data_IF_446934190431
#
_entry.id   IF_446934190431
#
_cell.length_a   1.000
_cell.length_b   1.000
_cell.length_c   1.000
_cell.angle_alpha   90.00
_cell.angle_beta   90.00
_cell.angle_gamma   90.00
#
_symmetry.space_group_name_H-M   'P 1'
#
loop_
_entity.id
_entity.type
_entity.pdbx_description
1 polymer ?
#
# COMPACT_ATOMS: atom_id res chain seq x y z
N UNK A 1 8.09 -5.82 -12.44
CA UNK A 1 7.63 -4.83 -12.70
C UNK A 1 7.20 -3.60 -12.42
N UNK A 2 7.40 -2.69 -12.62
CA UNK A 2 6.66 -1.62 -11.92
C UNK A 2 5.83 -1.43 -12.23
N UNK A 3 4.52 -1.21 -11.51
CA UNK A 3 3.11 -0.80 -11.88
C UNK A 3 3.11 0.33 -12.13
N UNK A 4 2.72 0.78 -13.42
CA UNK A 4 2.42 2.27 -13.30
C UNK A 4 1.06 2.36 -12.99
N UNK A 5 1.78 3.46 -12.20
CA UNK A 5 0.11 4.49 -11.01
C UNK A 5 -0.98 4.99 -12.44
N UNK A 6 -2.28 4.62 -12.48
CA UNK A 6 -3.34 5.55 -12.64
C UNK A 6 -2.60 7.27 -12.84
N UNK A 7 -2.76 8.06 -13.50
CA UNK A 7 -2.92 9.69 -13.71
C UNK A 7 -4.18 9.97 -12.55
N UNK A 8 -4.89 11.00 -12.32
CA UNK A 8 -5.25 11.70 -11.80
C UNK A 8 -6.29 11.96 -13.25
N UNK A 9 -5.52 11.68 -14.83
CA UNK A 9 -6.49 11.84 -15.88
C UNK A 9 -6.82 10.87 -16.15
N UNK A 10 -6.34 9.24 -16.03
CA UNK A 10 -6.66 7.84 -16.42
C UNK A 10 -7.74 7.55 -15.45
N UNK A 11 -7.47 8.20 -14.16
CA UNK A 11 -8.71 8.03 -13.17
C UNK A 11 -10.09 8.24 -13.18
N UNK A 12 -9.97 9.92 -13.54
CA UNK A 12 -11.23 10.56 -14.09
C UNK A 12 -11.93 10.11 -15.54
N UNK A 13 -11.42 9.23 -16.01
CA UNK A 13 -11.49 8.72 -17.72
C UNK A 13 -12.70 7.32 -16.89
N UNK A 14 -12.00 6.63 -16.14
CA UNK A 14 -12.73 5.48 -15.80
C UNK A 14 -13.93 5.81 -15.08
N UNK A 15 -13.88 7.18 -13.82
CA UNK A 15 -15.15 7.71 -13.29
C UNK A 15 -16.30 8.21 -14.31
N UNK A 16 -16.01 8.90 -15.18
CA UNK A 16 -16.82 9.10 -16.55
C UNK A 16 -17.71 7.88 -17.11
N UNK A 17 -16.68 6.87 -17.45
CA UNK A 17 -17.43 6.12 -18.16
C UNK A 17 -17.86 5.35 -17.35
N UNK A 18 -17.88 4.84 -16.12
CA UNK A 18 -18.71 3.97 -14.86
C UNK A 18 -19.86 5.17 -14.57
N UNK A 19 -19.38 6.00 -14.60
CA UNK A 19 -21.25 6.90 -14.42
C UNK A 19 -21.88 6.80 -15.51
N UNK A 20 -21.43 6.78 -17.08
CA UNK A 20 -22.34 6.92 -18.09
C UNK A 20 -23.37 5.22 -18.30
N UNK A 21 -22.99 4.64 -17.53
CA UNK A 21 -23.25 2.85 -17.41
C UNK A 21 -23.64 2.48 -16.17
N UNK A 22 -23.94 4.05 -15.17
CA UNK A 22 -24.71 3.28 -13.92
C UNK A 22 -23.71 2.52 -13.24
N UNK A 23 -22.53 2.39 -13.32
CA UNK A 23 -21.89 1.96 -12.00
C UNK A 23 -20.81 2.68 -11.61
N UNK A 24 -21.32 2.19 -10.10
CA UNK A 24 -20.82 2.93 -8.68
C UNK A 24 -19.50 2.58 -8.93
N UNK A 25 -18.28 3.21 -8.89
CA UNK A 25 -16.69 2.91 -8.81
C UNK A 25 -16.22 3.51 -7.51
N UNK A 26 -15.93 2.65 -6.85
CA UNK A 26 -15.43 2.23 -5.22
C UNK A 26 -14.26 2.66 -5.06
N UNK A 27 -13.14 3.25 -4.95
CA UNK A 27 -12.03 3.28 -4.78
C UNK A 27 -11.34 2.34 -3.65
N UNK A 28 -10.47 1.22 -3.67
CA UNK A 28 -10.19 1.01 -2.57
C UNK A 28 -8.66 1.23 -2.12
N UNK A 29 -8.28 1.76 -1.35
CA UNK A 29 -6.65 1.71 -0.78
C UNK A 29 -6.36 1.07 0.90
N UNK A 30 -5.88 0.13 0.24
CA UNK A 30 -5.40 -0.87 1.89
C UNK A 30 -4.44 -0.13 2.52
N UNK A 31 -5.28 -0.15 3.85
CA UNK A 31 -4.40 1.13 5.00
C UNK A 31 -3.72 -0.48 6.35
N UNK A 32 -2.16 -0.30 6.79
CA UNK A 32 -2.01 -0.87 7.88
C UNK A 32 -1.30 -1.91 7.08
N UNK A 33 -1.74 -3.17 6.75
CA UNK A 33 -1.39 -4.31 6.03
C UNK A 33 -0.64 -3.94 4.71
N UNK A 34 -0.58 -5.36 4.13
CA UNK A 34 -0.08 -5.23 2.52
C UNK A 34 1.07 -4.31 2.06
N UNK A 35 1.60 -3.74 3.30
CA UNK A 35 2.91 -2.86 2.66
C UNK A 35 4.22 -3.85 1.77
N UNK A 36 3.85 -4.64 1.77
CA UNK A 36 5.05 -5.82 1.04
C UNK A 36 4.09 -6.60 0.54
N UNK A 37 4.61 -7.10 -0.89
CA UNK A 37 3.96 -8.54 -1.45
C UNK A 37 5.37 -9.55 -1.23
N UNK A 38 5.06 -10.61 -0.57
CA UNK A 38 6.78 -11.56 -0.68
C UNK A 38 7.23 -10.63 -0.41
N UNK A 39 8.41 -10.73 -0.88
CA UNK A 39 10.18 -10.17 -0.66
C UNK A 39 9.99 -8.88 -0.98
N UNK A 40 8.89 -7.91 -1.90
CA UNK A 40 8.94 -7.30 -2.01
C UNK A 40 8.24 -5.70 -1.16
N UNK A 41 8.83 -4.76 -0.64
CA UNK A 41 8.54 -3.76 -0.22
C UNK A 41 7.37 -2.29 -1.17
N UNK A 42 6.13 -2.43 -0.78
CA UNK A 42 5.20 -1.57 -1.44
C UNK A 42 5.93 0.37 -1.27
N UNK A 43 5.27 0.99 -2.07
CA UNK A 43 5.77 2.17 -2.28
C UNK A 43 5.96 2.49 -0.92
N UNK A 44 4.43 2.63 0.00
CA UNK A 44 4.66 3.50 1.07
C UNK A 44 5.91 3.70 2.10
N UNK A 45 6.21 2.31 2.09
CA UNK A 45 7.57 1.97 3.24
C UNK A 45 8.52 1.80 2.19
N UNK A 46 8.80 1.75 1.02
CA UNK A 46 9.59 1.76 0.25
C UNK A 46 9.80 3.90 0.20
N UNK A 47 9.37 4.52 0.26
CA UNK A 47 9.15 6.18 0.34
C UNK A 47 9.41 6.88 1.36
N UNK A 48 8.91 5.45 2.77
CA UNK A 48 8.31 6.19 4.55
C UNK A 48 9.10 4.79 5.11
N UNK A 49 10.00 4.51 4.78
CA UNK A 49 10.51 3.37 5.74
C UNK A 49 10.94 3.75 7.40
N UNK A 50 10.71 4.77 8.09
CA UNK A 50 10.32 5.13 9.26
C UNK A 50 9.08 4.77 9.93
N UNK A 51 8.25 4.17 8.75
CA UNK A 51 6.73 3.62 9.20
C UNK A 51 6.75 2.20 9.04
N UNK A 52 7.72 1.61 8.83
CA UNK A 52 7.46 0.44 8.97
C UNK A 52 7.63 -0.34 10.73
N UNK A 53 6.26 -1.10 10.81
CA UNK A 53 5.73 -1.90 12.38
C UNK A 53 7.17 -2.51 12.67
N UNK A 54 7.73 -3.79 11.57
CA UNK A 54 8.77 -4.51 12.28
C UNK A 54 10.05 -4.10 11.49
N UNK A 55 10.71 -2.72 11.61
CA UNK A 55 12.12 -2.43 10.91
C UNK A 55 13.28 -3.13 10.73
N UNK A 56 12.99 -4.03 11.95
CA UNK A 56 13.94 -5.06 12.45
C UNK A 56 13.97 -6.41 11.14
N UNK A 57 13.19 -6.91 11.08
CA UNK A 57 12.53 -8.17 9.93
C UNK A 57 13.27 -7.88 8.66
N UNK A 58 14.26 -7.71 7.83
CA UNK A 58 14.89 -8.12 7.01
C UNK A 58 14.25 -9.00 5.92
N UNK A 59 13.38 -8.47 4.49
CA UNK A 59 12.87 -9.39 3.71
C UNK A 59 14.21 -10.16 3.16
N UNK A 60 13.71 -11.30 3.16
CA UNK A 60 14.62 -12.35 2.46
C UNK A 60 14.42 -12.37 0.87
N UNK A 61 15.25 -12.77 0.41
CA UNK A 61 15.50 -12.69 -0.87
C UNK A 61 14.27 -13.64 -1.74
N UNK A 62 14.57 -15.08 -1.31
CA UNK A 62 13.39 -15.90 -1.38
C UNK A 62 11.96 -16.12 0.05
N UNK A 63 11.25 -15.27 0.05
CA UNK A 63 9.73 -15.60 0.97
C UNK A 63 9.24 -16.86 0.56
N UNK A 64 8.63 -17.25 1.98
CA UNK A 64 8.12 -18.45 2.14
C UNK A 64 7.28 -18.07 3.09
N UNK A 65 5.77 -18.70 3.54
CA UNK A 65 5.11 -18.58 4.43
C UNK A 65 4.28 -20.24 4.81
N UNK A 66 4.56 -20.31 6.17
CA UNK A 66 4.85 -19.52 7.39
C UNK A 66 6.87 -19.11 7.13
N UNK A 67 6.73 -18.52 7.84
CA UNK A 67 8.54 -18.25 8.05
C UNK A 67 9.02 -18.19 9.75
N UNK A 68 10.27 -18.10 10.21
CA UNK A 68 10.26 -18.17 11.59
C UNK A 68 10.51 -16.48 12.58
N UNK A 69 9.81 -15.42 11.33
CA UNK A 69 9.67 -14.17 11.76
C UNK A 69 8.00 -14.26 11.80
N UNK A 70 7.21 -14.78 11.74
CA UNK A 70 5.84 -14.91 11.54
C UNK A 70 5.27 -14.04 11.16
N UNK A 71 5.88 -13.16 9.93
CA UNK A 71 5.37 -12.19 9.39
C UNK A 71 5.13 -12.43 7.52
N UNK A 72 4.09 -12.48 7.35
CA UNK A 72 3.42 -12.67 6.43
C UNK A 72 3.80 -11.26 5.15
N UNK A 73 3.17 -10.12 6.05
CA UNK A 73 3.39 -9.06 4.71
C UNK A 73 3.63 -7.73 5.77
N UNK A 74 4.65 -7.00 5.57
CA UNK A 74 4.61 -5.55 5.83
C UNK A 74 3.84 -4.90 6.00
N UNK A 75 3.79 -4.20 7.26
CA UNK A 75 2.79 -3.12 8.27
C UNK A 75 3.00 -2.11 7.83
N UNK A 76 2.37 -0.99 8.21
CA UNK A 76 2.66 0.50 8.71
C UNK A 76 2.37 0.34 10.22
N UNK A 77 3.44 1.54 10.82
CA UNK A 77 2.74 1.58 12.42
C UNK A 77 1.96 2.77 12.58
N UNK A 78 0.71 2.25 13.24
CA UNK A 78 -0.51 2.96 13.16
C UNK A 78 -0.03 4.15 14.62
N UNK A 79 0.90 3.97 15.16
CA UNK A 79 1.62 4.64 16.28
C UNK A 79 2.99 5.67 15.95
N UNK A 80 3.33 5.56 14.72
CA UNK A 80 3.60 6.55 14.50
C UNK A 80 3.27 8.11 14.03
N UNK A 81 4.06 8.95 15.15
CA UNK A 81 3.16 10.53 15.14
C UNK A 81 3.31 10.91 13.82
N UNK A 82 4.10 10.82 12.50
CA UNK A 82 3.77 11.16 11.53
C UNK A 82 2.60 10.15 10.31
N UNK A 83 2.55 9.06 10.81
CA UNK A 83 2.29 8.34 9.53
C UNK A 83 0.62 9.02 9.12
N UNK A 84 -0.01 9.61 10.19
CA UNK A 84 -1.56 9.60 9.92
C UNK A 84 -1.83 10.84 8.79
N UNK A 85 -0.75 11.87 8.74
CA UNK A 85 -0.01 12.62 8.00
C UNK A 85 -0.92 12.67 6.77
N UNK A 86 0.28 11.61 6.17
CA UNK A 86 0.91 11.08 4.90
C UNK A 86 -1.01 9.71 4.44
N UNK A 87 -1.42 8.86 5.74
CA UNK A 87 -2.71 8.26 5.17
C UNK A 87 -3.66 8.94 5.40
N UNK A 88 -3.99 10.14 6.13
CA UNK A 88 -5.00 11.10 5.31
C UNK A 88 -4.68 12.37 4.33
N UNK A 89 -3.82 12.40 4.29
CA UNK A 89 -3.86 12.84 2.80
C UNK A 89 -3.52 12.59 1.45
N UNK A 90 -4.43 11.16 1.54
CA UNK A 90 -4.28 9.58 0.47
C UNK A 90 -5.75 9.55 0.28
N UNK A 91 -6.31 9.47 1.42
CA UNK A 91 -7.85 9.58 1.53
C UNK A 91 -8.87 10.40 1.38
N UNK A 92 -8.12 11.65 1.66
CA UNK A 92 -9.14 13.17 2.12
C UNK A 92 -9.50 13.47 0.32
#
# INVERSE_FOLDING_TARGET
MRSSPLSKTEVKKLVAVCRKHGIELIPQVNLLGHQSADSHVKTLLEVYPEFDETPHVKMPEKYEWPNADGLYCKSYCPLHPDVHKVVFDMVD
#
